data_IF_233416807501
#
_entry.id   IF_233416807501
#
_cell.length_a   1.000
_cell.length_b   1.000
_cell.length_c   1.000
_cell.angle_alpha   90.00
_cell.angle_beta   90.00
_cell.angle_gamma   90.00
#
_symmetry.space_group_name_H-M   'P 1'
#
loop_
_entity.id
_entity.type
_entity.pdbx_description
1 polymer ?
#
# COMPACT_ATOMS: atom_id res chain seq x y z
N UNK A 1 -3.35 -5.46 3.38
CA UNK A 1 -2.76 -7.10 2.50
C UNK A 1 -1.34 -7.46 3.43
N UNK A 2 -1.02 -8.56 3.17
CA UNK A 2 0.38 -9.19 3.89
C UNK A 2 0.82 -10.39 2.88
N UNK A 3 1.96 -9.88 2.60
CA UNK A 3 2.80 -11.04 2.07
C UNK A 3 3.11 -12.56 3.33
N UNK A 4 2.45 -13.47 3.19
CA UNK A 4 3.15 -14.81 4.08
C UNK A 4 3.66 -15.79 3.19
N UNK A 5 5.21 -16.61 4.15
CA UNK A 5 5.85 -17.35 3.95
C UNK A 5 5.34 -18.74 4.95
N UNK A 6 5.16 -19.47 4.94
CA UNK A 6 5.10 -20.92 6.09
C UNK A 6 4.39 -20.08 6.98
N UNK A 7 3.91 -19.32 6.90
CA UNK A 7 2.53 -18.78 8.07
C UNK A 7 3.69 -17.52 8.73
N UNK A 8 4.57 -17.07 8.55
CA UNK A 8 4.83 -15.72 8.89
C UNK A 8 4.93 -14.88 7.80
N UNK A 9 4.27 -13.48 8.93
CA UNK A 9 4.15 -12.35 8.03
C UNK A 9 5.26 -11.46 7.33
N UNK A 10 5.82 -11.84 6.71
CA UNK A 10 6.94 -10.94 5.63
C UNK A 10 6.93 -9.85 5.54
N UNK A 11 5.77 -9.36 5.00
CA UNK A 11 5.31 -7.73 4.79
C UNK A 11 4.24 -7.72 4.55
N UNK A 12 4.06 -6.20 4.70
CA UNK A 12 2.73 -5.64 4.58
C UNK A 12 2.24 -4.34 4.11
N UNK A 13 1.25 -3.87 2.83
CA UNK A 13 1.02 -3.13 2.57
C UNK A 13 -0.56 -2.71 2.99
N UNK A 14 -0.58 -0.87 3.42
CA UNK A 14 -2.02 -0.46 3.53
C UNK A 14 -2.45 0.79 3.13
N UNK A 15 -3.41 1.50 3.12
CA UNK A 15 -4.36 2.27 2.58
C UNK A 15 -4.56 3.07 3.52
N UNK A 16 -4.30 4.78 4.15
CA UNK A 16 -5.25 5.62 4.37
C UNK A 16 -5.37 6.91 3.91
N UNK A 17 -6.56 6.98 4.14
CA UNK A 17 -6.95 8.89 3.93
C UNK A 17 -6.58 9.85 4.74
N UNK A 18 -6.70 10.74 4.81
CA UNK A 18 -6.25 11.87 5.56
C UNK A 18 -7.14 13.04 5.39
N UNK A 19 -7.67 13.87 6.46
CA UNK A 19 -8.16 14.96 6.64
C UNK A 19 -6.89 15.64 6.10
N UNK A 20 -7.69 17.29 5.24
CA UNK A 20 -6.40 18.01 5.12
C UNK A 20 -5.78 19.03 6.12
N UNK A 21 -6.94 19.04 7.25
CA UNK A 21 -6.27 19.57 8.94
C UNK A 21 -5.18 18.54 9.75
N UNK A 22 -5.18 17.20 9.06
CA UNK A 22 -3.76 16.40 10.05
C UNK A 22 -3.44 15.54 8.72
N UNK A 23 -2.63 16.47 7.86
CA UNK A 23 -1.85 15.40 6.34
C UNK A 23 -0.87 14.15 7.37
N UNK A 24 -0.74 13.75 6.48
CA UNK A 24 -0.48 12.23 6.16
C UNK A 24 1.21 13.09 5.86
N UNK A 25 2.17 12.40 5.65
CA UNK A 25 3.66 12.49 5.26
C UNK A 25 3.33 12.67 3.36
N UNK A 26 2.68 11.44 2.57
CA UNK A 26 2.60 11.53 1.39
C UNK A 26 0.97 12.20 1.25
N UNK A 27 0.13 13.09 2.03
CA UNK A 27 -0.75 13.90 1.50
C UNK A 27 -0.91 14.33 0.04
N UNK A 28 -1.89 14.24 -0.39
CA UNK A 28 -1.72 14.73 -1.48
C UNK A 28 -3.73 15.53 -1.37
N UNK A 29 -4.62 15.14 -1.75
CA UNK A 29 -5.95 15.53 -1.18
C UNK A 29 -6.64 14.40 -0.41
N UNK A 30 -7.88 14.83 0.22
CA UNK A 30 -8.59 13.74 1.14
C UNK A 30 -9.33 12.64 0.52
N UNK A 31 -9.37 12.43 -0.97
CA UNK A 31 -9.78 11.67 -1.60
C UNK A 31 -8.75 10.59 -1.94
N UNK A 32 -7.30 10.65 -2.47
CA UNK A 32 -6.19 10.24 -2.94
C UNK A 32 -5.84 9.37 -1.33
N UNK A 33 -5.59 7.95 -1.01
CA UNK A 33 -4.96 7.19 -0.20
C UNK A 33 -3.68 7.57 -0.28
N UNK A 34 -2.68 7.61 0.99
CA UNK A 34 -1.69 7.21 0.67
C UNK A 34 -1.46 5.95 1.32
N UNK A 35 -0.33 5.39 0.51
CA UNK A 35 -0.09 4.20 0.86
C UNK A 35 1.75 4.11 1.64
N UNK A 36 1.23 3.09 2.16
CA UNK A 36 2.51 2.61 3.07
C UNK A 36 2.77 0.93 3.03
N UNK A 37 3.95 0.44 3.27
CA UNK A 37 4.29 -0.64 2.73
C UNK A 37 5.64 -1.19 3.67
N UNK A 38 5.97 -2.28 4.36
CA UNK A 38 6.88 -2.78 4.74
C UNK A 38 7.15 -3.97 4.65
N UNK A 39 8.39 -4.66 4.61
CA UNK A 39 9.31 -5.74 4.54
C UNK A 39 9.95 -5.56 5.25
N UNK A 40 9.97 -6.96 5.92
CA UNK A 40 11.02 -7.42 6.93
C UNK A 40 12.47 -7.47 5.84
N UNK A 41 13.58 -6.68 6.97
CA UNK A 41 14.72 -6.85 6.52
C UNK A 41 15.51 -7.78 5.97
N UNK A 42 15.30 -8.85 6.34
CA UNK A 42 15.42 -10.09 5.89
C UNK A 42 14.91 -10.38 4.23
N UNK A 43 13.81 -10.27 4.22
CA UNK A 43 13.38 -10.44 2.83
C UNK A 43 13.59 -9.66 1.97
N UNK A 44 14.10 -8.13 1.66
CA UNK A 44 13.89 -6.98 1.18
C UNK A 44 15.34 -7.69 -0.72
N UNK A 45 14.69 -7.32 -1.63
CA UNK A 45 15.34 -7.41 -2.70
C UNK A 45 14.82 -8.70 -3.27
N UNK A 46 13.60 -9.04 -2.90
CA UNK A 46 13.36 -10.35 -3.64
C UNK A 46 11.69 -9.87 -3.83
N UNK A 47 11.40 -8.77 -4.56
CA UNK A 47 10.39 -8.37 -4.98
C UNK A 47 8.88 -8.28 -4.49
N UNK A 48 8.96 -8.55 -3.37
CA UNK A 48 7.69 -8.60 -2.00
C UNK A 48 7.34 -7.37 -1.80
N UNK A 49 8.13 -6.23 -1.80
CA UNK A 49 7.41 -5.01 -1.94
C UNK A 49 6.82 -4.32 -3.54
N UNK A 50 7.39 -4.72 -4.51
CA UNK A 50 6.71 -4.72 -5.38
C UNK A 50 5.44 -5.29 -6.24
N UNK A 51 5.49 -6.55 -5.30
CA UNK A 51 4.08 -7.27 -5.64
C UNK A 51 3.01 -6.67 -4.65
N UNK A 52 3.32 -6.70 -3.67
CA UNK A 52 2.27 -6.14 -2.59
C UNK A 52 1.54 -4.77 -3.26
N UNK A 53 2.63 -3.63 -3.39
CA UNK A 53 2.23 -2.41 -3.87
C UNK A 53 1.75 -2.88 -5.36
N UNK A 54 1.73 -3.92 -6.22
CA UNK A 54 1.10 -3.80 -7.56
C UNK A 54 -0.09 -4.17 -7.14
N UNK A 55 -0.46 -5.35 -6.30
CA UNK A 55 -1.64 -6.06 -5.96
C UNK A 55 -2.64 -4.30 -5.11
N UNK A 56 -1.98 -3.91 -4.58
CA UNK A 56 -2.64 -3.13 -3.85
C UNK A 56 -3.07 -1.79 -4.50
N UNK A 57 -2.75 -1.19 -5.94
CA UNK A 57 -2.98 -0.42 -6.74
C UNK A 57 -3.95 -0.77 -7.93
N UNK A 58 -4.16 -2.65 -7.71
CA UNK A 58 -5.36 -3.37 -8.24
C UNK A 58 -6.28 -3.21 -7.33
N UNK A 59 -6.56 -3.25 -6.30
CA UNK A 59 -7.35 -2.99 -5.10
C UNK A 59 -8.01 -1.58 -4.68
N UNK A 60 -7.52 -1.26 -4.95
CA UNK A 60 -8.06 0.57 -4.28
C UNK A 60 -8.96 1.20 -5.58
N UNK A 61 -8.89 0.66 -7.08
CA UNK A 61 -10.01 0.87 -7.25
C UNK A 61 -10.92 0.03 -7.07
N UNK A 62 -11.08 -1.31 -6.60
CA UNK A 62 -12.39 -1.83 -6.30
C UNK A 62 -12.70 -1.09 -4.96
N UNK A 63 -12.02 -0.82 -4.51
CA UNK A 63 -12.48 -0.45 -2.77
C UNK A 63 -13.01 1.30 -3.21
N UNK A 64 -13.46 1.42 -4.45
CA UNK A 64 -13.69 3.22 -5.18
C UNK A 64 -12.97 4.26 -4.87
N UNK A 65 -11.44 4.21 -5.23
CA UNK A 65 -10.54 4.98 -4.93
C UNK A 65 -9.78 5.24 -6.50
N UNK A 66 -10.42 6.30 -7.23
CA UNK A 66 -10.45 6.63 -8.42
C UNK A 66 -9.25 7.13 -9.05
N UNK A 67 -8.38 7.30 -8.14
CA UNK A 67 -6.62 7.87 -7.84
C UNK A 67 -6.07 7.41 -8.35
N UNK A 68 -6.08 6.03 -8.49
CA UNK A 68 -5.19 4.86 -8.79
C UNK A 68 -5.37 3.96 -10.09
N UNK A 69 -4.87 4.80 -11.40
CA UNK A 69 -5.05 3.99 -11.86
C UNK A 69 -4.12 3.21 -12.37
N UNK A 70 -4.05 1.70 -12.47
CA UNK A 70 -3.52 1.14 -13.55
C UNK A 70 -3.29 1.07 -15.31
N UNK A 71 -2.34 1.23 -15.54
CA UNK A 71 -2.10 1.59 -16.93
C UNK A 71 -2.15 0.23 -17.71
#
# INVERSE_FOLDING_TARGET
MVAVLQEEVIGMVWSRLFPATYPGYGYYDEKTPELSIAVEPKWRGQRIGFDLMTAMLKRLPEAGHTSFRSA
#
